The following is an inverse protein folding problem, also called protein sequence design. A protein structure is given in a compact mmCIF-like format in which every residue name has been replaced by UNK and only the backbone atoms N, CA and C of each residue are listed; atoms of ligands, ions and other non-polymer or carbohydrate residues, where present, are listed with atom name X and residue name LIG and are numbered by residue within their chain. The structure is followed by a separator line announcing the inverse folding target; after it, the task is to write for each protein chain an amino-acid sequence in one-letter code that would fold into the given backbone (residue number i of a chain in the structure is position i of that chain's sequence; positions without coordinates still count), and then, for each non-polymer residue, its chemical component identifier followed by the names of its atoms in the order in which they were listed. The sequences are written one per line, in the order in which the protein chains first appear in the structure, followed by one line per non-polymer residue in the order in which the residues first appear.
data_IF_138858469419
#
_entry.id   IF_138858469419
#
_cell.length_a   1.000
_cell.length_b   1.000
_cell.length_c   1.000
_cell.angle_alpha   90.00
_cell.angle_beta   90.00
_cell.angle_gamma   90.00
#
_symmetry.space_group_name_H-M   'P 1'
#
loop_
_entity.id
_entity.type
_entity.pdbx_description
1 polymer ?
#
# COMPACT_ATOMS: atom_id res chain seq x y z
N UNK A 1 -25.17 -45.19 24.90
CA UNK A 1 -26.61 -43.89 25.28
C UNK A 1 -25.63 -42.28 25.05
N UNK A 2 -26.34 -41.87 24.16
CA UNK A 2 -25.45 -40.87 23.88
C UNK A 2 -26.86 -39.60 24.20
N UNK A 3 -26.52 -38.85 25.32
CA UNK A 3 -27.43 -37.39 25.39
C UNK A 3 -27.09 -36.68 24.91
N UNK A 4 -28.48 -36.96 24.15
CA UNK A 4 -28.86 -35.58 23.25
C UNK A 4 -29.57 -34.98 24.15
N UNK A 5 -28.61 -33.70 24.44
CA UNK A 5 -28.97 -32.22 25.35
C UNK A 5 -29.80 -31.38 24.52
N UNK A 6 -31.61 -31.57 25.42
CA UNK A 6 -32.31 -30.93 24.62
C UNK A 6 -31.97 -29.48 24.62
N UNK A 7 -32.32 -28.76 23.41
CA UNK A 7 -31.66 -27.42 22.83
C UNK A 7 -32.95 -26.39 23.92
N UNK A 8 -32.87 -25.43 24.80
CA UNK A 8 -34.20 -25.17 25.21
C UNK A 8 -34.34 -24.42 24.59
N UNK A 9 -35.99 -23.71 24.48
CA UNK A 9 -36.71 -22.40 24.04
C UNK A 9 -35.60 -21.23 23.71
N UNK A 10 -35.10 -21.12 25.00
CA UNK A 10 -34.05 -19.86 25.06
C UNK A 10 -33.21 -19.81 24.19
N UNK A 11 -32.28 -21.22 23.74
CA UNK A 11 -31.17 -21.10 23.12
C UNK A 11 -31.41 -20.87 22.06
N UNK A 12 -33.13 -21.43 21.28
CA UNK A 12 -33.17 -21.20 20.10
C UNK A 12 -33.55 -19.65 19.82
N UNK A 13 -34.26 -18.89 20.98
CA UNK A 13 -34.18 -17.37 20.83
C UNK A 13 -32.96 -16.59 20.67
N UNK A 14 -31.89 -16.87 21.49
CA UNK A 14 -30.96 -16.57 21.47
C UNK A 14 -30.07 -16.86 20.12
N UNK A 15 -29.84 -17.55 19.26
CA UNK A 15 -29.29 -18.17 17.84
C UNK A 15 -30.25 -17.40 17.04
N UNK A 16 -31.44 -17.62 17.04
CA UNK A 16 -32.05 -16.69 15.96
C UNK A 16 -31.53 -15.15 16.03
N UNK A 17 -32.07 -14.67 17.42
CA UNK A 17 -31.43 -13.36 17.67
C UNK A 17 -29.79 -13.29 16.88
N UNK A 18 -28.75 -14.04 17.32
CA UNK A 18 -27.87 -13.67 16.74
C UNK A 18 -27.33 -14.37 15.27
N UNK A 19 -28.44 -15.13 14.50
CA UNK A 19 -28.34 -15.09 13.19
C UNK A 19 -29.06 -14.55 12.67
N UNK A 20 -29.68 -13.12 12.67
CA UNK A 20 -30.63 -12.34 12.90
C UNK A 20 -29.46 -10.66 12.65
N UNK A 21 -28.70 -10.62 13.76
CA UNK A 21 -27.74 -9.80 13.78
C UNK A 21 -26.41 -9.92 13.00
N UNK A 22 -26.06 -10.92 12.39
CA UNK A 22 -24.96 -11.53 11.66
C UNK A 22 -25.75 -11.50 9.86
N UNK A 23 -26.83 -11.69 9.66
CA UNK A 23 -27.21 -11.33 8.72
C UNK A 23 -28.05 -10.44 8.01
N UNK A 24 -27.19 -9.55 9.14
CA UNK A 24 -28.17 -7.50 8.69
C UNK A 24 -27.50 -6.65 7.67
N UNK A 25 -28.23 -6.10 7.05
CA UNK A 25 -27.50 -4.83 5.93
C UNK A 25 -26.76 -3.91 6.72
N UNK A 26 -25.91 -3.79 6.91
CA UNK A 26 -24.70 -2.61 7.49
C UNK A 26 -25.43 -1.56 6.72
N UNK A 27 -25.14 -0.58 7.95
CA UNK A 27 -25.84 0.87 7.01
C UNK A 27 -24.60 1.94 6.61
N UNK A 28 -24.88 2.64 5.43
CA UNK A 28 -24.06 3.23 4.84
C UNK A 28 -22.82 4.43 6.01
N UNK A 29 -23.67 4.86 7.30
CA UNK A 29 -22.29 5.17 8.45
C UNK A 29 -21.76 3.99 9.05
N UNK A 30 -21.67 2.64 8.85
CA UNK A 30 -20.77 1.73 9.63
C UNK A 30 -20.16 1.52 8.48
N UNK A 31 -20.30 1.54 7.17
CA UNK A 31 -19.25 1.58 5.98
C UNK A 31 -18.44 2.30 6.18
N UNK A 32 -18.91 4.09 6.19
CA UNK A 32 -18.02 4.58 6.37
C UNK A 32 -16.70 4.67 6.98
N UNK A 33 -18.07 4.51 8.46
CA UNK A 33 -16.73 4.59 9.42
C UNK A 33 -15.68 3.11 9.52
N UNK A 34 -15.81 2.08 9.04
CA UNK A 34 -14.93 0.92 8.45
C UNK A 34 -14.11 1.65 7.62
N UNK A 35 -14.05 2.48 6.49
CA UNK A 35 -13.15 3.56 5.73
C UNK A 35 -12.40 3.92 6.37
N UNK A 36 -12.99 4.73 7.53
CA UNK A 36 -12.05 5.64 8.09
C UNK A 36 -11.12 4.81 8.80
N UNK A 37 -11.05 3.98 9.15
CA UNK A 37 -10.00 2.66 9.49
C UNK A 37 -8.64 3.56 8.79
N UNK A 38 -8.48 2.83 7.23
CA UNK A 38 -7.74 3.33 6.16
C UNK A 38 -7.62 4.55 6.02
N UNK A 39 -8.36 5.44 6.02
CA UNK A 39 -8.23 6.34 5.63
C UNK A 39 -7.15 7.19 6.69
N UNK A 40 -7.22 6.58 7.52
CA UNK A 40 -6.80 7.25 8.91
C UNK A 40 -5.19 6.91 8.61
N UNK A 41 -4.84 5.61 8.44
CA UNK A 41 -3.68 4.57 8.32
C UNK A 41 -2.90 5.57 7.33
N UNK A 42 -4.01 5.64 6.03
CA UNK A 42 -3.13 6.60 4.83
C UNK A 42 -2.69 8.04 4.59
N UNK A 43 -3.38 8.72 5.76
CA UNK A 43 -2.78 9.56 6.42
C UNK A 43 -1.35 9.84 6.82
N UNK A 44 -1.18 9.18 7.77
CA UNK A 44 0.60 8.71 8.51
C UNK A 44 1.27 8.56 7.33
N UNK A 45 0.83 6.95 6.33
CA UNK A 45 1.68 6.33 5.17
C UNK A 45 1.75 7.11 4.09
N UNK A 46 0.89 8.16 3.98
CA UNK A 46 0.96 9.19 3.15
C UNK A 46 2.27 9.87 3.06
N UNK A 47 2.57 10.39 4.57
CA UNK A 47 3.32 11.45 4.69
C UNK A 47 4.49 10.55 4.99
N UNK A 48 4.97 9.63 5.09
CA UNK A 48 6.02 8.58 5.39
C UNK A 48 6.93 8.02 3.70
N UNK A 49 5.84 8.08 3.26
CA UNK A 49 6.29 7.52 1.69
C UNK A 49 6.35 8.44 0.77
N UNK A 50 6.16 9.89 1.08
CA UNK A 50 6.37 11.06 0.39
C UNK A 50 7.40 12.10 0.55
N UNK A 51 7.22 12.39 1.95
CA UNK A 51 7.74 13.60 2.61
C UNK A 51 8.52 13.05 3.60
N UNK A 52 8.76 12.17 4.03
CA UNK A 52 9.42 11.64 5.15
C UNK A 52 10.64 11.96 5.08
N UNK A 53 11.53 11.20 3.65
CA UNK A 53 12.77 11.38 3.44
C UNK A 53 13.34 12.99 2.91
N UNK A 54 12.87 13.70 2.32
CA UNK A 54 12.55 15.25 2.23
C UNK A 54 13.33 15.90 3.84
N UNK A 55 12.08 15.58 4.19
CA UNK A 55 12.25 16.06 5.70
C UNK A 55 13.88 15.64 6.82
N UNK A 56 13.98 14.57 6.55
CA UNK A 56 15.36 13.73 7.02
C UNK A 56 16.41 14.26 6.62
N UNK A 57 16.43 14.68 5.25
CA UNK A 57 17.64 15.12 4.43
C UNK A 57 17.44 16.88 5.05
N UNK A 58 16.77 17.59 4.55
CA UNK A 58 16.40 19.09 4.27
C UNK A 58 16.31 19.48 5.62
N UNK A 59 15.70 18.83 6.60
CA UNK A 59 15.18 19.90 7.86
C UNK A 59 16.27 18.98 9.10
N UNK A 60 16.58 17.35 8.77
CA UNK A 60 17.03 17.13 10.18
C UNK A 60 18.65 17.08 9.94
N UNK A 61 18.89 17.06 8.71
CA UNK A 61 20.26 16.70 7.92
C UNK A 61 20.73 15.76 8.01
N UNK A 62 20.65 14.49 7.58
CA UNK A 62 20.62 13.53 7.60
C UNK A 62 21.39 12.83 6.01
N UNK A 63 22.80 12.51 6.31
CA UNK A 63 22.97 11.77 4.80
C UNK A 63 21.47 10.98 3.93
N UNK A 64 21.36 11.11 2.73
CA UNK A 64 20.47 10.44 1.73
C UNK A 64 20.79 8.86 1.93
N UNK A 65 21.79 9.09 1.93
CA UNK A 65 22.29 7.24 2.14
C UNK A 65 21.94 6.74 2.98
N UNK A 66 22.00 7.40 4.19
CA UNK A 66 21.80 6.67 6.05
C UNK A 66 20.30 6.29 5.57
N UNK A 67 19.44 7.35 4.80
CA UNK A 67 17.90 7.14 4.90
C UNK A 67 17.76 6.09 4.66
N UNK A 68 17.92 5.97 3.38
CA UNK A 68 17.89 4.40 2.33
C UNK A 68 18.42 3.66 2.93
N UNK A 69 19.33 3.66 3.68
CA UNK A 69 19.83 1.99 4.19
C UNK A 69 18.35 1.57 5.28
N UNK A 70 18.39 2.63 5.66
CA UNK A 70 17.62 2.55 7.25
C UNK A 70 16.21 1.92 6.64
N UNK A 71 15.81 2.89 5.73
CA UNK A 71 14.36 2.30 4.94
C UNK A 71 14.49 0.90 4.42
N UNK A 72 15.52 0.48 3.85
CA UNK A 72 15.44 -0.90 3.07
C UNK A 72 16.19 -1.90 4.66
N UNK A 73 16.62 -1.78 5.50
CA UNK A 73 17.04 -2.99 6.44
C UNK A 73 15.23 -3.17 7.04
N UNK A 74 14.38 -1.69 7.51
CA UNK A 74 13.20 -1.74 7.90
C UNK A 74 12.31 -3.26 7.26
N UNK A 75 12.15 -2.79 5.26
CA UNK A 75 11.48 -3.68 5.06
C UNK A 75 11.63 -5.49 5.30
N UNK A 76 12.97 -5.95 5.87
CA UNK A 76 13.10 -6.49 6.53
C UNK A 76 12.24 -7.19 7.50
N UNK A 77 12.07 -6.01 8.41
CA UNK A 77 11.85 -6.34 9.65
C UNK A 77 10.02 -6.82 9.33
N UNK A 78 9.54 -5.85 8.61
CA UNK A 78 7.94 -5.96 8.10
C UNK A 78 7.16 -7.44 7.82
N UNK A 79 8.01 -8.09 7.12
CA UNK A 79 7.66 -9.91 6.49
C UNK A 79 7.32 -10.63 8.06
N UNK A 80 8.14 -10.47 8.85
CA UNK A 80 8.19 -11.20 10.08
C UNK A 80 7.11 -10.45 11.18
N UNK A 81 6.97 -9.29 10.95
CA UNK A 81 6.35 -8.75 12.24
C UNK A 81 4.67 -9.07 11.25
N UNK A 82 4.40 -9.41 10.46
CA UNK A 82 3.39 -9.53 9.68
C UNK A 82 2.42 -10.92 10.47
N UNK A 83 3.51 -11.66 10.43
CA UNK A 83 3.58 -13.06 10.88
C UNK A 83 2.95 -13.26 11.95
N UNK A 84 3.86 -12.43 13.09
CA UNK A 84 4.18 -12.53 14.33
C UNK A 84 2.52 -12.08 14.80
N UNK A 85 1.93 -10.89 14.49
CA UNK A 85 1.12 -10.08 14.62
C UNK A 85 -0.39 -10.76 14.07
N UNK A 86 -0.28 -12.24 12.98
CA UNK A 86 -1.11 -12.89 12.72
C UNK A 86 -1.24 -14.06 13.49
N UNK A 87 -0.17 -13.83 14.20
CA UNK A 87 -0.06 -15.07 15.67
C UNK A 87 -0.83 -14.64 16.69
N UNK A 88 -0.36 -13.58 17.26
CA UNK A 88 -1.13 -12.65 17.83
C UNK A 88 -3.12 -12.25 18.04
N UNK A 89 -2.89 -11.82 16.93
CA UNK A 89 -4.48 -11.78 16.68
C UNK A 89 -5.49 -13.20 17.07
N UNK A 90 -5.04 -13.97 16.24
CA UNK A 90 -5.53 -15.13 16.35
C UNK A 90 -5.48 -15.79 18.07
N UNK A 91 -5.03 -15.48 18.89
CA UNK A 91 -4.93 -15.48 20.07
C UNK A 91 -5.70 -14.91 20.62
N UNK A 92 -5.96 -13.51 20.32
CA UNK A 92 -6.39 -12.45 20.99
C UNK A 92 -7.96 -12.93 21.59
N UNK A 93 -8.45 -12.89 22.45
CA UNK A 93 -9.82 -12.68 23.60
C UNK A 93 -9.53 -11.59 24.49
N UNK A 94 -11.02 -10.40 23.49
CA UNK A 94 -11.63 -9.59 24.52
C UNK A 94 -13.01 -9.58 24.56
N UNK A 95 -13.01 -8.54 25.81
CA UNK A 95 -14.76 -7.92 25.33
C UNK A 95 -15.36 -7.77 24.48
N UNK A 96 -14.24 -7.07 23.33
CA UNK A 96 -14.59 -6.19 22.51
C UNK A 96 -14.49 -7.21 20.66
N UNK A 97 -13.85 -8.63 20.72
CA UNK A 97 -13.54 -9.32 20.11
C UNK A 97 -12.38 -9.47 19.90
N UNK A 98 -11.86 -10.00 18.38
CA UNK A 98 -10.42 -10.57 18.28
C UNK A 98 -9.90 -9.29 17.73
N UNK A 99 -10.10 -8.51 16.43
CA UNK A 99 -9.56 -7.55 15.71
C UNK A 99 -9.94 -6.03 16.36
N UNK A 100 -11.10 -5.90 16.33
CA UNK A 100 -11.45 -4.67 16.97
C UNK A 100 -10.58 -4.05 18.51
N UNK A 101 -10.50 -4.74 19.18
CA UNK A 101 -9.49 -3.95 20.32
C UNK A 101 -7.80 -3.50 20.16
N UNK A 102 -7.52 -4.46 18.89
CA UNK A 102 -5.93 -4.00 18.31
C UNK A 102 -5.75 -2.09 17.43
N UNK A 103 -7.07 -2.02 17.49
CA UNK A 103 -7.45 -0.50 16.34
C UNK A 103 -7.67 0.17 17.75
N UNK A 104 -8.28 -0.29 19.13
CA UNK A 104 -7.69 0.73 19.89
C UNK A 104 -6.98 1.45 21.03
N UNK A 105 -6.31 -0.12 21.17
CA UNK A 105 -5.11 -0.34 21.96
C UNK A 105 -3.60 0.41 21.02
N UNK A 106 -3.82 0.24 19.86
CA UNK A 106 -2.58 0.87 18.95
C UNK A 106 -3.40 2.09 17.96
N UNK A 107 -4.20 3.01 19.01
CA UNK A 107 -4.62 4.30 17.71
C UNK A 107 -3.72 5.12 18.51
N UNK A 108 -3.70 5.04 19.54
CA UNK A 108 -2.74 6.37 20.50
C UNK A 108 -1.25 6.08 20.15
N UNK A 109 -0.74 5.11 20.66
CA UNK A 109 1.00 4.46 20.00
C UNK A 109 0.99 4.55 18.45
N UNK A 110 0.25 4.66 17.55
CA UNK A 110 0.23 5.18 16.13
C UNK A 110 0.31 6.14 16.01
N UNK A 111 -0.93 7.00 16.30
CA UNK A 111 -0.56 8.49 16.62
C UNK A 111 0.54 8.95 17.12
N UNK A 112 1.11 8.68 18.35
CA UNK A 112 2.49 8.94 18.57
C UNK A 112 3.84 8.77 17.98
N UNK A 113 3.69 7.80 17.66
CA UNK A 113 5.07 6.87 16.59
C UNK A 113 5.03 7.87 15.22
N UNK A 114 4.11 8.43 14.88
CA UNK A 114 4.11 9.14 13.79
C UNK A 114 4.46 10.71 13.49
N UNK A 115 4.39 11.04 15.14
CA UNK A 115 5.25 12.49 15.67
C UNK A 115 6.49 11.87 15.88
N UNK A 116 6.81 10.80 16.38
CA UNK A 116 8.25 10.31 16.55
C UNK A 116 8.83 10.94 15.48
N UNK A 117 8.09 9.95 14.35
CA UNK A 117 9.38 10.49 12.90
C UNK A 117 10.24 11.62 12.71
N UNK A 118 8.88 12.78 12.71
CA UNK A 118 9.69 14.17 12.67
C UNK A 118 10.29 14.60 14.04
N UNK A 119 10.46 14.24 15.41
CA UNK A 119 11.23 14.49 16.29
C UNK A 119 12.65 14.45 16.60
N UNK A 120 13.12 14.20 15.29
CA UNK A 120 14.71 13.67 15.52
C UNK A 120 15.39 14.87 16.55
N UNK A 121 16.08 14.04 17.20
CA UNK A 121 16.96 14.44 18.28
C UNK A 121 18.81 14.96 17.62
N UNK A 122 18.92 16.18 17.66
CA UNK A 122 20.29 16.98 17.55
C UNK A 122 21.39 16.21 18.49
N UNK A 123 21.82 14.88 17.93
CA UNK A 123 23.31 13.84 18.38
C UNK A 123 23.99 13.47 18.04
N UNK A 124 25.08 12.65 18.45
CA UNK A 124 25.85 11.88 17.48
C UNK A 124 25.28 11.17 16.51
N UNK A 125 25.83 10.99 15.11
CA UNK A 125 25.30 10.31 13.80
C UNK A 125 24.96 8.74 14.25
N UNK A 126 26.10 8.06 15.40
CA UNK A 126 25.15 6.84 15.37
C UNK A 126 23.55 6.63 16.19
N UNK A 127 23.54 7.78 17.20
CA UNK A 127 22.71 7.86 18.08
C UNK A 127 21.09 8.23 17.24
N UNK A 128 21.45 8.93 16.39
CA UNK A 128 20.75 9.87 15.17
C UNK A 128 19.97 8.80 14.71
N UNK A 129 21.25 7.67 13.84
CA UNK A 129 20.66 6.78 13.11
C UNK A 129 19.45 5.51 13.89
N UNK A 130 19.96 5.08 15.56
CA UNK A 130 19.47 4.02 15.36
C UNK A 130 18.06 4.61 16.44
N UNK A 131 17.97 6.09 16.53
CA UNK A 131 16.57 6.55 16.70
C UNK A 131 15.54 6.70 16.01
N UNK A 132 15.97 7.23 14.42
CA UNK A 132 15.41 6.85 13.37
C UNK A 132 14.88 5.50 13.17
N UNK A 133 15.80 4.49 13.05
CA UNK A 133 15.76 2.87 13.31
C UNK A 133 14.53 2.71 13.60
N UNK A 134 14.44 3.20 15.06
CA UNK A 134 13.78 2.50 16.26
C UNK A 134 12.07 3.06 15.93
N UNK A 135 12.34 4.16 15.60
CA UNK A 135 11.04 5.23 15.71
C UNK A 135 10.60 4.91 14.05
N UNK A 136 10.84 4.39 12.96
CA UNK A 136 10.34 4.39 11.73
C UNK A 136 9.60 2.94 12.08
N UNK A 137 10.55 1.95 12.74
CA UNK A 137 10.12 0.45 12.55
C UNK A 137 9.10 0.08 13.93
N UNK A 138 9.23 1.16 14.78
CA UNK A 138 8.05 1.71 15.64
C UNK A 138 6.61 1.71 15.46
N UNK A 139 6.53 2.70 14.21
CA UNK A 139 5.79 3.37 13.08
C UNK A 139 5.03 2.43 12.09
N UNK A 140 5.79 2.32 11.35
CA UNK A 140 5.29 1.23 10.33
C UNK A 140 5.25 -0.25 10.41
N UNK A 141 6.51 -0.59 11.39
CA UNK A 141 6.40 -2.11 11.40
C UNK A 141 5.52 -2.72 12.53
N UNK A 142 5.80 -2.13 13.69
CA UNK A 142 5.08 -2.68 15.04
C UNK A 142 3.30 -1.82 15.05
N UNK A 143 3.22 -0.21 14.82
CA UNK A 143 1.63 0.02 15.07
C UNK A 143 0.79 -0.24 13.99
N UNK A 144 1.88 -0.03 12.60
CA UNK A 144 1.16 0.13 11.52
C UNK A 144 0.56 -1.38 11.22
N UNK A 145 1.15 -2.51 11.16
CA UNK A 145 0.98 -3.76 11.43
C UNK A 145 -0.24 -4.12 12.35
N UNK A 146 0.32 -4.16 13.58
CA UNK A 146 -0.36 -4.30 14.55
C UNK A 146 -2.14 -3.66 14.54
N UNK A 147 -2.31 -2.49 13.73
CA UNK A 147 -3.66 -2.04 13.42
C UNK A 147 -4.26 -2.75 11.97
N UNK A 148 -3.39 -2.50 10.82
CA UNK A 148 -4.23 -2.84 9.72
C UNK A 148 -4.30 -4.33 9.57
N UNK A 149 -3.37 -5.16 9.99
CA UNK A 149 -3.48 -6.74 9.86
C UNK A 149 -4.61 -7.09 10.63
N UNK A 150 -5.44 -6.55 12.11
CA UNK A 150 -6.75 -7.08 12.58
C UNK A 150 -7.93 -6.37 11.62
N UNK A 151 -7.07 -5.06 11.17
CA UNK A 151 -8.53 -4.01 10.69
C UNK A 151 -8.76 -5.02 9.37
N UNK A 152 -7.62 -5.40 8.49
CA UNK A 152 -8.25 -6.62 7.01
C UNK A 152 -8.90 -7.33 7.39
N UNK A 153 -8.72 -7.66 8.99
CA UNK A 153 -9.96 -8.92 8.77
C UNK A 153 -11.57 -9.20 9.85
N UNK A 154 -11.58 -7.49 10.07
CA UNK A 154 -12.08 -6.83 10.73
C UNK A 154 -13.82 -7.33 9.75
N UNK A 155 -13.76 -7.11 8.41
CA UNK A 155 -14.80 -6.86 7.70
C UNK A 155 -15.58 -8.47 7.56
N UNK A 156 -14.81 -9.33 8.11
CA UNK A 156 -14.98 -10.78 7.69
C UNK A 156 -15.92 -10.72 9.34
N UNK A 157 -15.33 -10.24 10.11
CA UNK A 157 -16.08 -10.75 11.65
C UNK A 157 -17.46 -9.71 11.67
N UNK A 158 -17.67 -8.68 10.75
CA UNK A 158 -18.94 -7.95 10.98
C UNK A 158 -20.31 -7.67 10.47
N UNK A 159 -20.21 -9.28 9.48
CA UNK A 159 -21.02 -9.65 8.44
C UNK A 159 -20.69 -10.94 8.29
N UNK A 160 -21.44 -11.64 7.66
CA UNK A 160 -21.69 -13.34 7.24
C UNK A 160 -22.30 -13.37 5.50
N UNK A 161 -22.77 -12.01 5.74
CA UNK A 161 -23.00 -11.58 4.13
C UNK A 161 -21.95 -11.12 3.03
N UNK A 162 -22.16 -11.94 2.15
CA UNK A 162 -20.51 -11.89 1.16
C UNK A 162 -20.56 -10.77 0.59
N UNK A 163 -21.96 -10.07 0.05
CA UNK A 163 -21.92 -8.40 -0.89
C UNK A 163 -22.24 -7.72 0.25
N UNK A 164 -21.94 -7.48 1.41
CA UNK A 164 -22.23 -6.63 2.60
C UNK A 164 -20.83 -6.33 2.52
N UNK A 165 -19.66 -7.58 2.76
CA UNK A 165 -18.41 -8.02 3.03
C UNK A 165 -18.15 -6.96 1.43
N UNK A 166 -18.16 -6.76 0.35
CA UNK A 166 -17.58 -6.49 -0.85
C UNK A 166 -17.71 -5.19 -0.98
N UNK A 167 -19.39 -4.45 -0.34
CA UNK A 167 -19.55 -3.11 -0.33
C UNK A 167 -18.84 -2.75 0.62
N UNK A 168 -18.20 -3.21 1.55
CA UNK A 168 -17.13 -2.70 2.73
C UNK A 168 -16.15 -2.29 2.45
N UNK A 169 -15.60 -3.48 1.04
CA UNK A 169 -14.25 -3.30 0.58
C UNK A 169 -14.42 -2.12 -0.90
N UNK A 170 -15.32 -2.06 -1.20
CA UNK A 170 -15.33 -1.18 -2.26
C UNK A 170 -15.55 0.33 -1.39
N UNK A 171 -16.42 0.26 -0.79
CA UNK A 171 -16.41 1.49 -0.19
C UNK A 171 -14.83 2.70 0.69
N UNK A 172 -14.48 0.89 1.40
CA UNK A 172 -12.70 1.29 2.02
C UNK A 172 -11.53 1.75 0.72
N UNK A 173 -11.90 1.10 -0.31
CA UNK A 173 -11.05 1.24 -1.60
C UNK A 173 -11.50 2.41 -2.38
N UNK A 174 -12.42 3.00 -2.19
CA UNK A 174 -12.78 4.71 -2.56
C UNK A 174 -12.69 5.59 -1.36
N UNK A 175 -12.23 5.56 -0.69
CA UNK A 175 -12.11 6.31 -0.11
C UNK A 175 -10.75 6.80 1.23
N UNK A 176 -10.27 5.17 1.49
CA UNK A 176 -8.49 5.04 1.44
C UNK A 176 -7.79 6.16 0.72
N UNK A 177 -7.46 6.92 -0.18
CA UNK A 177 -7.18 6.90 -1.18
C UNK A 177 -6.87 9.28 -0.72
N UNK A 178 -8.19 9.11 -0.07
CA UNK A 178 -8.18 10.22 0.25
C UNK A 178 -7.16 10.83 1.11
N UNK A 179 -7.32 10.25 2.34
CA UNK A 179 -5.94 10.25 3.74
C UNK A 179 -5.00 10.98 2.94
N UNK A 180 -4.37 9.82 1.99
CA UNK A 180 -2.75 10.16 1.52
C UNK A 180 -2.85 11.30 0.94
N UNK A 181 -4.08 11.81 -0.31
CA UNK A 181 -3.91 12.99 -1.19
C UNK A 181 -4.24 14.16 -0.22
N UNK A 182 -4.52 14.26 0.80
CA UNK A 182 -4.99 14.97 1.86
C UNK A 182 -3.99 15.46 2.02
N UNK A 183 -3.10 14.56 3.00
CA UNK A 183 -1.95 14.50 3.61
C UNK A 183 -0.87 14.92 2.71
N UNK A 184 -0.69 14.62 1.48
CA UNK A 184 0.87 15.21 0.77
C UNK A 184 0.35 16.20 0.34
N UNK A 185 -0.88 16.72 -0.03
CA UNK A 185 -1.07 18.46 -0.44
C UNK A 185 -1.14 18.82 0.11
N UNK A 186 -1.14 18.82 1.56
CA UNK A 186 -1.51 20.13 2.22
C UNK A 186 -0.58 20.06 3.68
N UNK A 187 0.74 19.23 3.54
CA UNK A 187 1.66 18.92 4.31
C UNK A 187 2.41 20.61 4.18
N UNK A 188 2.93 20.53 3.18
CA UNK A 188 4.36 21.61 2.42
C UNK A 188 3.66 23.24 3.16
N UNK A 189 2.26 23.15 2.70
CA UNK A 189 1.73 24.82 2.99
C UNK A 189 1.45 24.49 4.71
N UNK A 190 1.17 24.14 5.26
CA UNK A 190 0.39 23.78 6.96
C UNK A 190 2.25 24.06 7.53
N UNK A 191 3.08 23.47 6.81
CA UNK A 191 4.91 23.23 7.20
C UNK A 191 4.95 25.16 7.00
N UNK A 192 4.81 25.38 5.74
CA UNK A 192 5.37 26.80 5.80
C UNK A 192 4.38 27.82 6.68
N UNK A 193 3.35 27.53 6.63
CA UNK A 193 2.49 28.73 7.69
C UNK A 193 3.33 28.36 9.11
N UNK A 194 3.50 27.55 9.73
CA UNK A 194 4.45 27.45 11.20
C UNK A 194 6.15 27.91 11.22
N UNK A 195 6.45 27.97 10.19
CA UNK A 195 7.33 28.42 10.03
C UNK A 195 8.84 28.02 9.12
N UNK A 196 8.67 27.09 8.42
CA UNK A 196 9.55 26.08 7.66
C UNK A 196 10.33 25.61 8.59
N UNK A 197 10.45 24.76 9.47
CA UNK A 197 11.30 24.59 10.00
C UNK A 197 11.15 22.91 10.60
N UNK A 198 11.80 22.54 11.65
CA UNK A 198 11.79 20.93 12.24
C UNK A 198 10.83 21.21 13.22
N UNK A 199 10.43 22.18 14.36
CA UNK A 199 9.14 22.42 14.77
C UNK A 199 7.46 22.57 13.89
N UNK A 200 8.06 23.14 13.00
CA UNK A 200 6.53 23.33 11.90
C UNK A 200 6.06 21.92 11.59
N UNK A 201 7.19 21.41 11.13
CA UNK A 201 7.07 19.75 10.98
C UNK A 201 6.79 19.01 11.47
N UNK A 202 6.71 19.17 12.95
CA UNK A 202 6.45 18.40 14.26
C UNK A 202 4.71 18.66 14.73
N UNK A 203 4.69 20.27 14.56
CA UNK A 203 3.41 20.90 14.89
C UNK A 203 2.13 19.97 13.41
N UNK A 204 2.85 20.22 12.17
CA UNK A 204 1.90 19.55 11.50
C UNK A 204 1.53 18.30 11.55
N UNK A 205 2.53 17.43 11.73
CA UNK A 205 2.31 15.72 11.75
C UNK A 205 1.78 15.85 13.02
N UNK A 206 1.82 16.52 14.02
CA UNK A 206 0.76 16.22 15.47
C UNK A 206 -0.75 16.81 14.87
N UNK A 207 -0.89 17.83 14.22
CA UNK A 207 -2.44 17.48 13.70
C UNK A 207 -3.19 16.25 12.64
N UNK A 208 -2.18 15.82 11.89
CA UNK A 208 -2.26 14.71 11.09
C UNK A 208 -2.10 13.18 12.15
N UNK A 209 -1.35 13.25 12.97
CA UNK A 209 -1.83 12.20 14.45
C UNK A 209 -3.09 12.47 14.88
N UNK A 210 -3.29 13.41 15.19
CA UNK A 210 -4.82 13.69 16.01
C UNK A 210 -6.01 13.47 14.86
N UNK A 211 -5.63 13.32 14.22
CA UNK A 211 -7.02 13.42 12.98
C UNK A 211 -7.13 11.93 12.47
N UNK A 212 -5.74 11.16 12.69
CA UNK A 212 -5.79 9.47 12.39
C UNK A 212 -6.08 8.89 13.38
N UNK A 213 -5.72 9.66 14.55
CA UNK A 213 -6.89 8.85 16.12
C UNK A 213 -8.09 8.91 16.01
N UNK A 214 -8.54 10.27 15.41
CA UNK A 214 -9.76 10.52 15.45
C UNK A 214 -10.95 9.34 14.54
N UNK A 215 -10.12 9.14 13.46
CA UNK A 215 -10.58 8.59 12.50
C UNK A 215 -10.45 6.93 13.06
N UNK A 216 -9.60 6.64 13.84
CA UNK A 216 -9.29 5.20 13.97
C UNK A 216 -10.33 4.97 15.26
N UNK A 217 -10.43 5.98 16.05
CA UNK A 217 -11.56 5.68 17.30
C UNK A 217 -13.14 5.65 16.94
N UNK A 218 -13.18 6.77 15.77
CA UNK A 218 -14.01 6.56 14.56
C UNK A 218 -15.03 4.97 14.22
N UNK A 219 -13.87 4.48 13.12
CA UNK A 219 -13.88 2.86 13.27
C UNK A 219 -13.87 1.86 14.26
N UNK A 220 -13.69 2.21 15.63
CA UNK A 220 -13.51 1.14 16.55
C UNK A 220 -14.93 1.58 17.15
N UNK A 221 -15.42 2.54 17.30
CA UNK A 221 -16.56 3.12 18.23
C UNK A 221 -18.11 1.99 17.34
N UNK A 222 -17.70 2.26 15.90
CA UNK A 222 -19.07 2.02 14.91
C UNK A 222 -18.84 0.40 14.11
N UNK A 223 -17.84 0.38 14.16
CA UNK A 223 -17.73 -1.34 13.56
C UNK A 223 -17.68 -2.46 14.72
N UNK A 224 -18.53 -3.14 14.75
CA UNK A 224 -18.36 -4.31 15.36
C UNK A 224 -18.52 -5.69 15.00
N UNK A 225 -17.44 -6.42 16.06
CA UNK A 225 -17.81 -7.60 15.21
C UNK A 225 -19.09 -8.40 16.06
N UNK A 226 -19.65 -8.97 15.26
CA UNK A 226 -20.87 -9.75 15.29
C UNK A 226 -21.01 -11.27 15.05
N UNK A 227 -19.82 -11.55 14.59
CA UNK A 227 -19.57 -12.89 13.49
C UNK A 227 -18.73 -13.64 14.45
N UNK A 228 -18.81 -14.30 15.75
CA UNK A 228 -18.17 -15.70 16.67
C UNK A 228 -18.00 -16.94 15.10
N UNK A 229 -16.79 -16.39 14.83
CA UNK A 229 -16.49 -17.52 14.37
C UNK A 229 -15.45 -18.92 14.71
N UNK A 230 -16.51 -20.00 15.28
CA UNK A 230 -15.98 -21.36 15.81
C UNK A 230 -14.62 -21.66 14.99
N UNK A 231 -13.90 -22.46 15.25
CA UNK A 231 -12.58 -22.53 14.63
C UNK A 231 -12.65 -23.10 14.06
N UNK A 232 -13.39 -23.86 12.65
CA UNK A 232 -13.70 -24.64 11.59
C UNK A 232 -12.62 -25.76 11.53
N UNK A 233 -12.65 -26.66 11.73
CA UNK A 233 -11.94 -27.70 11.42
C UNK A 233 -11.09 -28.11 10.63
N UNK A 234 -9.31 -28.17 10.99
CA UNK A 234 -8.34 -28.29 10.01
C UNK A 234 -8.85 -28.56 8.60
N UNK A 235 -8.65 -27.74 7.67
CA UNK A 235 -8.59 -28.11 6.07
C UNK A 235 -7.12 -28.96 6.48
N UNK A 236 -7.08 -29.92 5.70
CA UNK A 236 -5.71 -30.71 5.32
C UNK A 236 -4.68 -29.74 5.15
N UNK A 237 -3.91 -29.76 5.83
CA UNK A 237 -2.75 -29.24 5.67
C UNK A 237 -1.78 -29.66 5.05
N UNK A 238 -1.86 -28.79 3.06
CA UNK A 238 -1.08 -29.14 2.23
C UNK A 238 0.31 -28.86 3.00
N UNK A 239 1.54 -29.87 3.10
CA UNK A 239 3.07 -29.30 3.67
C UNK A 239 3.40 -28.06 3.11
N UNK A 240 4.02 -27.20 4.24
CA UNK A 240 4.58 -26.04 3.49
C UNK A 240 5.79 -25.97 2.57
N UNK A 241 6.18 -27.19 2.80
CA UNK A 241 7.10 -27.32 1.68
C UNK A 241 6.65 -28.08 0.32
N UNK A 242 5.59 -28.63 0.27
CA UNK A 242 4.96 -28.84 -1.07
C UNK A 242 4.34 -27.36 -1.68
N UNK A 243 3.51 -26.70 -0.64
CA UNK A 243 3.21 -25.38 -1.16
C UNK A 243 4.09 -24.81 -1.98
N UNK A 244 5.25 -24.28 -1.32
CA UNK A 244 6.45 -23.29 -1.71
C UNK A 244 7.39 -23.94 -3.13
N UNK A 245 6.67 -25.28 -2.99
CA UNK A 245 7.79 -25.73 -4.54
C UNK A 245 6.58 -25.18 -5.60
N UNK A 246 5.23 -25.37 -5.40
CA UNK A 246 4.35 -25.11 -5.89
C UNK A 246 4.28 -23.83 -6.79
N UNK A 247 4.32 -23.06 -5.56
CA UNK A 247 4.41 -21.53 -6.39
C UNK A 247 5.65 -20.85 -6.83
N UNK A 248 6.81 -21.49 -6.35
CA UNK A 248 8.42 -21.38 -7.35
C UNK A 248 8.40 -21.84 -8.28
N UNK A 249 7.58 -23.07 -8.79
CA UNK A 249 7.59 -23.73 -10.37
C UNK A 249 6.25 -22.70 -11.30
N UNK A 250 5.46 -21.91 -10.41
CA UNK A 250 4.51 -20.97 -10.73
C UNK A 250 5.24 -20.15 -11.72
N UNK A 251 5.47 -20.05 -13.04
CA UNK A 251 6.06 -18.86 -14.01
C UNK A 251 5.40 -17.57 -13.96
N UNK A 252 4.08 -17.65 -13.75
CA UNK A 252 3.20 -16.38 -13.83
C UNK A 252 3.20 -16.08 -12.63
N UNK A 253 3.50 -17.04 -11.65
CA UNK A 253 3.71 -15.86 -10.08
C UNK A 253 4.75 -15.04 -10.21
N UNK A 254 5.66 -15.46 -10.95
CA UNK A 254 7.10 -14.33 -10.91
C UNK A 254 6.73 -13.06 -11.64
N UNK A 255 5.94 -13.14 -12.81
CA UNK A 255 5.68 -12.43 -13.55
C UNK A 255 5.06 -11.17 -12.95
N UNK A 256 3.77 -11.53 -12.15
CA UNK A 256 3.07 -10.97 -11.73
C UNK A 256 3.55 -10.31 -10.07
N UNK A 257 4.50 -10.96 -9.78
CA UNK A 257 5.60 -10.42 -8.67
C UNK A 257 5.91 -9.38 -8.74
N UNK A 258 6.26 -9.19 -10.83
CA UNK A 258 7.34 -8.43 -11.21
C UNK A 258 6.46 -7.10 -11.43
N UNK A 259 5.21 -7.17 -11.57
CA UNK A 259 4.43 -6.25 -11.88
C UNK A 259 3.75 -5.33 -10.12
N UNK A 260 4.09 -6.33 -9.64
CA UNK A 260 3.56 -5.57 -8.14
C UNK A 260 4.69 -4.67 -7.71
N UNK A 261 5.97 -5.14 -8.51
CA UNK A 261 7.17 -4.32 -7.67
C UNK A 261 7.28 -3.18 -8.40
N UNK A 262 7.14 -3.12 -10.12
CA UNK A 262 6.81 -2.41 -10.50
C UNK A 262 6.20 -0.87 -10.23
N UNK A 263 4.71 -1.39 -9.86
CA UNK A 263 3.93 -0.67 -9.44
C UNK A 263 4.38 0.17 -7.96
N UNK A 264 4.42 -0.82 -7.10
CA UNK A 264 5.50 -0.26 -5.72
C UNK A 264 6.54 0.92 -5.79
N UNK A 265 7.57 0.66 -7.07
CA UNK A 265 8.43 1.36 -7.29
C UNK A 265 8.36 2.47 -8.23
N UNK A 266 7.32 2.58 -8.84
CA UNK A 266 6.66 3.38 -9.43
C UNK A 266 6.27 4.78 -8.58
N UNK A 267 5.42 4.03 -7.76
CA UNK A 267 4.73 5.22 -6.57
C UNK A 267 5.67 5.75 -5.77
N UNK A 268 7.19 4.97 -5.54
CA UNK A 268 7.90 5.03 -4.37
C UNK A 268 9.15 6.11 -5.52
N UNK A 269 9.08 6.28 -6.66
CA UNK A 269 9.65 7.54 -7.13
C UNK A 269 9.20 8.65 -7.51
N UNK A 270 8.01 8.55 -7.76
CA UNK A 270 7.14 9.77 -7.98
C UNK A 270 6.98 10.37 -6.19
N UNK A 271 6.72 9.77 -5.12
CA UNK A 271 6.17 10.12 -4.02
C UNK A 271 8.01 10.89 -2.80
N UNK A 272 8.93 10.21 -3.74
CA UNK A 272 10.51 10.46 -3.09
C UNK A 272 10.94 11.82 -3.70
N UNK A 273 11.76 11.34 -5.49
CA UNK A 273 12.10 12.55 -6.10
C UNK A 273 11.48 13.29 -6.35
N UNK A 274 9.77 13.64 -6.55
CA UNK A 274 8.96 14.89 -6.72
C UNK A 274 9.31 16.23 -6.11
N UNK A 275 9.22 16.12 -4.50
CA UNK A 275 9.77 17.14 -3.48
C UNK A 275 10.85 17.67 -3.88
N UNK A 276 12.25 16.92 -4.14
CA UNK A 276 13.15 17.32 -4.20
C UNK A 276 12.85 18.25 -6.11
N UNK A 277 12.26 17.41 -6.79
CA UNK A 277 12.47 18.20 -7.95
C UNK A 277 11.87 19.50 -7.72
N UNK A 278 10.75 19.90 -7.09
CA UNK A 278 9.95 20.79 -7.48
C UNK A 278 10.45 21.74 -6.19
N UNK A 279 11.82 21.27 -5.61
CA UNK A 279 11.73 22.17 -4.14
C UNK A 279 13.54 23.34 -4.97
N UNK A 280 14.14 21.78 -5.71
CA UNK A 280 15.49 22.53 -6.33
C UNK A 280 15.41 22.64 -8.11
N UNK A 281 14.55 22.15 -8.44
CA UNK A 281 14.96 22.88 -9.92
C UNK A 281 13.41 23.78 -10.34
N UNK A 282 12.89 23.47 -9.74
CA UNK A 282 11.29 24.76 -9.71
C UNK A 282 11.17 25.99 -8.83
N UNK A 283 12.35 25.48 -7.51
CA UNK A 283 12.36 26.63 -6.66
C UNK A 283 10.68 27.11 -5.94
N UNK A 284 10.03 26.18 -6.17
CA UNK A 284 8.79 25.53 -5.26
C UNK A 284 8.48 24.67 -5.08
N UNK A 285 8.58 23.76 -3.68
CA UNK A 285 8.11 22.97 -3.46
C UNK A 285 6.50 22.53 -2.74
N UNK A 286 5.84 23.94 -2.81
CA UNK A 286 4.45 23.46 -2.27
C UNK A 286 3.46 23.89 -2.93
N UNK A 287 3.08 24.67 -3.72
CA UNK A 287 1.91 24.32 -4.44
C UNK A 287 2.10 23.64 -6.20
N UNK A 288 3.37 23.29 -6.76
CA UNK A 288 4.00 22.85 -7.56
C UNK A 288 3.82 21.24 -7.64
N UNK A 289 4.65 21.13 -6.40
CA UNK A 289 4.73 19.65 -5.79
C UNK A 289 2.88 19.25 -5.23
N UNK A 290 2.44 20.24 -4.65
CA UNK A 290 0.86 19.61 -4.14
C UNK A 290 0.11 19.70 -5.49
N UNK A 291 0.35 20.55 -6.91
CA UNK A 291 -0.24 20.47 -7.80
C UNK A 291 -0.09 19.03 -9.01
N UNK A 292 1.29 18.91 -8.91
CA UNK A 292 1.58 17.96 -9.48
C UNK A 292 0.93 15.92 -9.16
N UNK A 293 1.78 16.69 -7.47
CA UNK A 293 1.01 14.97 -6.86
C UNK A 293 -0.88 14.81 -7.39
N UNK A 294 -1.58 15.56 -6.87
CA UNK A 294 -3.37 15.53 -7.02
C UNK A 294 -3.20 15.13 -8.27
N UNK A 295 -2.81 15.97 -9.41
CA UNK A 295 -2.66 15.67 -10.68
C UNK A 295 -2.68 14.39 -11.48
N UNK A 296 -1.19 13.98 -10.97
CA UNK A 296 -1.22 12.50 -10.85
C UNK A 296 -2.13 11.56 -10.39
N UNK A 297 -2.30 11.87 -8.86
CA UNK A 297 -3.04 10.55 -8.34
C UNK A 297 -4.36 11.15 -8.60
N UNK A 298 -5.46 11.76 -8.72
CA UNK A 298 -6.67 12.11 -9.45
C UNK A 298 -6.48 11.59 -10.80
N UNK A 299 -5.93 11.78 -12.11
CA UNK A 299 -5.53 11.01 -13.18
C UNK A 299 -5.46 9.58 -13.00
N UNK A 300 -4.95 9.10 -12.38
CA UNK A 300 -4.61 7.67 -12.02
C UNK A 300 -5.75 7.29 -12.01
N UNK A 301 -6.60 7.57 -10.76
CA UNK A 301 -8.01 7.32 -10.15
C UNK A 301 -9.00 7.25 -11.23
N UNK A 302 -9.13 8.21 -12.09
CA UNK A 302 -10.47 8.37 -13.28
C UNK A 302 -10.00 7.31 -13.91
N UNK A 303 -8.19 7.27 -14.55
CA UNK A 303 -8.06 6.15 -15.39
C UNK A 303 -8.62 4.83 -14.79
N UNK A 304 -8.15 4.65 -13.61
CA UNK A 304 -8.37 2.94 -13.09
C UNK A 304 -9.66 2.82 -13.16
N UNK A 305 -10.93 3.58 -13.19
CA UNK A 305 -12.33 4.20 -13.37
C UNK A 305 -12.86 3.09 -14.71
N UNK A 306 -11.99 4.23 -15.98
CA UNK A 306 -12.37 4.12 -17.21
C UNK A 306 -11.91 2.94 -17.64
N UNK A 307 -10.86 2.65 -17.45
CA UNK A 307 -10.53 1.06 -17.34
C UNK A 307 -11.53 -0.17 -17.22
N UNK A 308 -11.85 -0.11 -16.55
CA UNK A 308 -12.99 -1.40 -15.98
C UNK A 308 -14.21 -1.50 -17.05
N UNK A 309 -14.40 -0.81 -17.95
CA UNK A 309 -15.23 -1.08 -18.99
C UNK A 309 -14.32 -1.83 -20.27
N UNK A 310 -13.14 -0.97 -20.67
CA UNK A 310 -12.24 -1.21 -21.38
C UNK A 310 -11.38 -2.95 -21.91
N UNK A 311 -11.53 -3.18 -19.92
CA UNK A 311 -11.07 -4.83 -19.49
C UNK A 311 -11.79 -5.82 -20.19
N UNK A 312 -13.40 -5.26 -20.24
CA UNK A 312 -14.16 -6.49 -20.76
C UNK A 312 -14.09 -6.13 -22.11
N UNK A 313 -13.50 -5.66 -22.91
CA UNK A 313 -13.50 -5.54 -24.52
C UNK A 313 -12.08 -6.19 -24.94
N UNK A 314 -10.75 -5.85 -24.55
CA UNK A 314 -10.10 -6.22 -25.26
C UNK A 314 -9.19 -7.14 -23.99
N UNK A 315 -9.52 -7.90 -22.45
CA UNK A 315 -8.91 -8.40 -22.15
C UNK A 315 -7.79 -7.48 -21.19
N UNK A 316 -7.39 -8.40 -19.81
CA UNK A 316 -6.38 -7.37 -18.82
C UNK A 316 -4.84 -7.13 -19.64
N UNK A 317 -4.29 -8.14 -19.99
CA UNK A 317 -3.31 -8.17 -20.75
C UNK A 317 -2.84 -7.22 -21.40
N UNK A 318 -3.71 -7.00 -22.72
CA UNK A 318 -3.35 -6.06 -23.67
C UNK A 318 -3.76 -4.92 -23.88
N UNK A 319 -4.69 -4.35 -22.28
CA UNK A 319 -4.59 -3.45 -21.85
C UNK A 319 -3.79 -2.45 -21.10
N UNK A 320 -2.95 -3.48 -19.89
CA UNK A 320 -2.33 -2.92 -19.30
C UNK A 320 -0.87 -3.06 -20.14
N UNK A 321 -0.54 -3.61 -21.10
CA UNK A 321 0.49 -3.59 -22.03
C UNK A 321 0.20 -2.32 -23.13
N UNK A 322 -1.21 -1.35 -23.74
CA UNK A 322 -0.99 -0.37 -24.45
C UNK A 322 -0.82 0.59 -23.50
N UNK A 323 -1.23 0.45 -21.90
CA UNK A 323 -1.11 1.45 -20.97
C UNK A 323 0.27 1.57 -20.86
N UNK A 324 1.24 0.68 -20.78
CA UNK A 324 2.93 0.46 -20.51
C UNK A 324 3.56 1.34 -21.55
N UNK A 325 3.34 1.06 -22.65
CA UNK A 325 3.31 1.95 -24.07
C UNK A 325 2.96 3.18 -23.69
N UNK A 326 1.77 3.57 -22.96
CA UNK A 326 1.37 5.02 -22.88
C UNK A 326 1.93 6.03 -21.80
N UNK A 327 2.42 5.14 -21.09
CA UNK A 327 3.11 5.79 -20.31
C UNK A 327 4.62 6.09 -20.78
N UNK A 328 5.30 4.98 -21.06
CA UNK A 328 6.99 5.32 -22.09
C UNK A 328 6.09 6.39 -22.66
N UNK A 329 5.72 6.89 -23.69
CA UNK A 329 5.50 8.02 -24.23
C UNK A 329 5.09 8.81 -23.53
N UNK A 330 4.37 8.78 -22.54
CA UNK A 330 3.95 10.21 -21.98
C UNK A 330 5.47 10.83 -20.92
N UNK A 331 6.24 9.64 -20.54
CA UNK A 331 7.30 9.90 -20.05
C UNK A 331 8.30 10.44 -20.71
N UNK A 332 8.25 10.53 -22.53
CA UNK A 332 9.24 10.89 -23.32
C UNK A 332 8.63 12.54 -23.52
N UNK A 333 7.65 12.21 -23.31
CA UNK A 333 7.17 14.40 -22.96
C UNK A 333 8.12 14.93 -22.14
N UNK A 334 8.84 14.79 -20.98
CA UNK A 334 9.16 15.36 -19.97
C UNK A 334 10.63 15.78 -20.57
N UNK A 335 11.32 14.83 -21.60
CA UNK A 335 12.58 15.07 -22.18
C UNK A 335 12.67 16.31 -23.14
N UNK A 336 11.37 17.02 -23.59
CA UNK A 336 11.22 18.21 -24.52
C UNK A 336 11.67 19.48 -23.41
N UNK A 337 11.37 19.50 -22.36
CA UNK A 337 11.89 20.73 -21.52
C UNK A 337 11.41 20.38 -20.31
N UNK A 338 12.52 19.65 -19.59
CA UNK A 338 12.67 19.01 -18.21
C UNK A 338 12.65 20.30 -17.50
N UNK A 339 12.73 22.01 -17.36
CA UNK A 339 12.74 22.77 -16.74
C UNK A 339 11.13 23.63 -16.52
N UNK A 340 10.48 22.74 -17.68
CA UNK A 340 9.23 23.68 -17.38
C UNK A 340 8.29 22.77 -16.93
N UNK A 341 7.53 23.46 -16.14
CA UNK A 341 5.89 22.92 -15.02
C UNK A 341 5.13 22.31 -15.77
N UNK A 342 4.71 22.74 -17.34
CA UNK A 342 3.92 22.86 -17.87
C UNK A 342 4.14 21.44 -18.73
N UNK A 343 5.01 21.30 -19.13
CA UNK A 343 5.74 19.86 -20.11
C UNK A 343 5.77 19.08 -18.71
N UNK A 344 6.49 19.43 -17.45
CA UNK A 344 5.58 18.12 -16.21
C UNK A 344 4.72 17.71 -16.22
N UNK A 345 3.70 18.69 -15.91
CA UNK A 345 2.32 18.64 -15.80
C UNK A 345 1.66 17.49 -17.09
N UNK A 346 1.84 17.93 -18.44
CA UNK A 346 1.40 17.02 -19.51
C UNK A 346 2.53 15.89 -19.22
N UNK A 347 3.55 15.28 -18.75
CA UNK A 347 4.07 14.12 -18.71
C UNK A 347 3.64 13.33 -17.43
N UNK A 348 3.17 14.15 -16.23
CA UNK A 348 2.36 13.12 -15.11
C UNK A 348 0.67 13.04 -15.80
N UNK A 349 0.45 13.85 -16.23
CA UNK A 349 -0.96 13.47 -16.75
C UNK A 349 -0.73 11.93 -17.83
N UNK A 350 -0.41 12.14 -19.05
CA UNK A 350 -0.05 10.87 -19.66
C UNK A 350 0.89 9.82 -19.29
N UNK A 351 1.12 9.48 -18.08
CA UNK A 351 1.91 8.53 -17.74
C UNK A 351 0.76 8.00 -16.68
N UNK A 352 0.37 9.01 -15.77
CA UNK A 352 -0.46 8.19 -14.94
C UNK A 352 -1.98 8.25 -15.28
N UNK A 353 -2.62 8.33 -16.86
CA UNK A 353 -2.99 7.08 -17.68
C UNK A 353 -2.37 5.81 -17.95
N UNK A 354 -1.49 6.57 -18.57
CA UNK A 354 -0.66 4.65 -18.81
C UNK A 354 -0.75 3.85 -17.71
N UNK A 355 -0.47 4.41 -16.71
CA UNK A 355 -0.17 3.40 -15.42
C UNK A 355 -1.77 2.37 -14.99
N UNK A 356 -2.82 3.53 -15.13
CA UNK A 356 -3.89 3.15 -14.31
C UNK A 356 -4.42 1.36 -14.97
N UNK A 357 -4.23 1.08 -16.19
CA UNK A 357 -4.79 0.10 -16.99
C UNK A 357 -4.05 -1.16 -16.09
N UNK A 358 -2.43 -1.13 -15.33
CA UNK A 358 -1.65 -1.97 -14.85
C UNK A 358 -2.45 -2.00 -13.38
N UNK A 359 -2.10 -0.70 -12.88
CA UNK A 359 -3.29 -0.69 -11.29
C UNK A 359 -4.57 -1.31 -11.11
N UNK A 360 -5.60 -1.31 -12.90
CA UNK A 360 -7.07 -1.94 -12.53
C UNK A 360 -6.48 -3.50 -12.97
N UNK A 361 -5.82 -3.88 -13.10
CA UNK A 361 -5.56 -4.82 -13.90
C UNK A 361 -4.97 -6.14 -12.43
N UNK A 362 -4.54 -5.45 -12.14
CA UNK A 362 -2.90 -6.55 -11.55
C UNK A 362 -3.45 -7.76 -10.47
N UNK A 363 -4.18 -7.42 -9.92
CA UNK A 363 -5.54 -8.07 -8.82
C UNK A 363 -6.15 -8.93 -9.03
N UNK A 364 -6.69 -8.86 -9.98
CA UNK A 364 -7.48 -9.78 -11.20
C UNK A 364 -6.39 -10.78 -11.56
N UNK A 365 -5.10 -10.62 -12.12
CA UNK A 365 -4.48 -11.30 -12.79
C UNK A 365 -3.75 -12.06 -11.57
N UNK A 366 -3.92 -11.90 -10.43
CA UNK A 366 -3.66 -12.74 -9.07
C UNK A 366 -4.14 -13.99 -9.33
N UNK A 367 -5.64 -13.25 -9.43
CA UNK A 367 -6.33 -14.60 -9.52
C UNK A 367 -6.05 -15.67 -10.18
N UNK A 368 -6.04 -15.33 -11.61
CA UNK A 368 -5.54 -15.94 -12.57
C UNK A 368 -4.64 -17.04 -12.47
N UNK A 369 -3.49 -15.86 -11.51
CA UNK A 369 -2.19 -17.12 -11.37
C UNK A 369 -2.48 -18.32 -10.16
N UNK A 370 -3.36 -18.12 -9.01
CA UNK A 370 -3.94 -18.73 -8.48
C UNK A 370 -4.21 -20.28 -9.06
N UNK A 371 -5.49 -19.93 -9.82
CA UNK A 371 -5.84 -20.96 -10.91
C UNK A 371 -5.58 -21.81 -11.70
N UNK A 372 -4.38 -21.03 -12.52
CA UNK A 372 -3.39 -21.99 -13.11
C UNK A 372 -2.02 -22.64 -12.35
N UNK A 373 -1.98 -22.07 -11.12
CA UNK A 373 -0.86 -22.69 -10.07
C UNK A 373 -1.80 -24.04 -9.80
N UNK A 374 -3.15 -23.88 -9.27
CA UNK A 374 -3.99 -25.33 -9.20
C UNK A 374 -3.92 -26.11 -10.05
N UNK A 375 -4.62 -25.77 -11.48
CA UNK A 375 -4.53 -26.84 -12.50
C UNK A 375 -3.01 -27.39 -13.07
N UNK A 376 -2.37 -26.66 -12.53
CA UNK A 376 -0.97 -26.61 -12.77
C UNK A 376 -0.46 -27.96 -11.77
N UNK A 377 -0.23 -27.54 -10.59
CA UNK A 377 0.17 -28.60 -9.77
C UNK A 377 -0.97 -29.22 -8.64
N UNK A 378 -2.26 -29.13 -9.02
CA UNK A 378 -3.17 -29.93 -7.82
C UNK A 378 -3.57 -29.09 -6.63
N UNK A 379 -2.71 -27.93 -6.25
CA UNK A 379 -2.27 -27.22 -5.04
C UNK A 379 -3.14 -25.98 -5.02
N UNK A 380 -4.44 -25.55 -4.42
CA UNK A 380 -4.40 -23.87 -4.30
C UNK A 380 -4.01 -23.44 -3.59
N UNK A 381 -3.31 -22.01 -3.80
CA UNK A 381 -2.41 -21.34 -3.14
C UNK A 381 -2.41 -20.11 -2.79
N UNK A 382 -3.70 -19.20 -3.07
CA UNK A 382 -4.30 -18.05 -2.77
C UNK A 382 -3.61 -17.46 -1.84
N UNK A 383 -3.36 -17.61 -0.70
CA UNK A 383 -2.74 -16.92 0.21
C UNK A 383 -1.16 -16.62 0.24
N UNK A 384 -0.30 -17.64 -0.38
CA UNK A 384 0.78 -17.66 -0.83
C UNK A 384 1.53 -16.82 -2.12
N UNK A 385 0.31 -16.55 -3.25
CA UNK A 385 0.31 -15.60 -3.96
C UNK A 385 0.55 -14.36 -3.64
N UNK A 386 -0.82 -14.26 -3.08
CA UNK A 386 -1.13 -12.59 -2.53
C UNK A 386 -0.16 -12.04 -1.31
N UNK A 387 0.70 -12.90 -0.53
CA UNK A 387 1.57 -12.93 0.21
C UNK A 387 3.06 -12.55 0.00
N UNK A 388 3.34 -13.28 -1.38
CA UNK A 388 4.24 -12.97 -2.10
C UNK A 388 4.16 -11.56 -2.57
N UNK A 389 3.03 -11.51 -3.20
CA UNK A 389 2.41 -10.23 -3.83
C UNK A 389 3.28 -8.74 -2.30
N UNK A 390 2.69 -8.94 -1.63
CA UNK A 390 3.05 -8.01 -0.44
C UNK A 390 4.35 -8.06 -0.11
N UNK A 391 5.11 -9.12 0.07
CA UNK A 391 6.68 -9.29 0.09
C UNK A 391 7.23 -7.87 -1.03
N UNK A 392 6.77 -8.20 -2.49
CA UNK A 392 7.01 -7.84 -3.05
C UNK A 392 7.02 -6.39 -3.01
N UNK A 393 6.02 -6.11 -3.45
CA UNK A 393 5.70 -4.77 -2.99
C UNK A 393 6.09 -3.60 -1.78
N UNK A 394 6.64 -4.35 -0.88
CA UNK A 394 7.31 -3.77 0.36
C UNK A 394 9.12 -3.65 -0.11
N UNK A 395 9.49 -4.92 -0.57
CA UNK A 395 10.90 -4.88 -1.49
C UNK A 395 11.18 -3.93 -2.27
N UNK A 396 10.56 -3.96 -3.18
CA UNK A 396 10.03 -2.99 -4.40
C UNK A 396 10.20 -1.16 -3.81
N UNK A 397 9.74 -0.91 -3.30
CA UNK A 397 9.81 0.36 -2.33
C UNK A 397 10.99 0.80 -1.76
N UNK A 398 11.38 -0.64 -0.96
CA UNK A 398 12.89 0.07 -0.28
C UNK A 398 14.11 -0.62 -0.94
N UNK A 399 13.96 -0.96 -2.14
CA UNK A 399 15.02 -1.00 -3.20
C UNK A 399 15.20 0.05 -4.00
N UNK A 400 13.79 0.58 -4.42
CA UNK A 400 13.34 1.86 -4.93
C UNK A 400 14.12 3.03 -3.93
N UNK A 401 13.71 3.24 -2.78
CA UNK A 401 14.19 4.27 -1.85
C UNK A 401 15.34 4.42 -1.65
N UNK A 402 16.03 3.02 -1.34
CA UNK A 402 17.57 3.15 -1.35
C UNK A 402 18.24 3.60 -2.49
N UNK A 403 17.96 3.22 -3.69
CA UNK A 403 18.76 3.16 -5.28
C UNK A 403 18.35 4.70 -5.34
N UNK A 404 17.12 5.16 -5.33
CA UNK A 404 17.29 6.98 -5.39
C UNK A 404 17.90 7.37 -4.38
N UNK A 405 17.98 7.61 -2.97
CA UNK A 405 18.95 7.77 -2.00
C UNK A 405 20.38 8.09 -2.06
N UNK A 406 20.88 6.45 -2.11
CA UNK A 406 22.01 6.23 -2.69
C UNK A 406 22.78 7.26 -4.22
N UNK A 407 21.78 7.13 -5.10
CA UNK A 407 22.43 8.33 -6.18
C UNK A 407 22.40 9.59 -5.79
N UNK A 408 21.54 10.38 -5.13
CA UNK A 408 21.66 11.31 -4.65
C UNK A 408 22.89 11.57 -3.64
N UNK A 409 23.30 10.70 -2.47
CA UNK A 409 24.66 10.57 -1.80
C UNK A 409 25.49 10.51 -2.84
N UNK A 410 25.50 9.81 -4.10
CA UNK A 410 26.84 10.02 -4.68
C UNK A 410 26.59 11.17 -5.74
N UNK A 411 25.60 11.34 -5.66
CA UNK A 411 25.86 12.99 -6.37
C UNK A 411 26.16 14.04 -5.64
N UNK A 412 26.77 13.75 -4.60
CA UNK A 412 27.19 14.82 -3.60
C UNK A 412 26.36 15.59 -3.14
N UNK A 413 24.79 15.16 -2.79
CA UNK A 413 23.82 15.81 -2.13
C UNK A 413 24.16 16.50 -0.73
N UNK A 414 23.89 18.09 -0.52
CA UNK A 414 24.17 18.58 0.57
C UNK A 414 22.88 18.78 1.25
N UNK A 415 23.43 18.32 2.69
CA UNK A 415 21.79 18.07 3.77
C UNK A 415 21.80 19.62 4.23
N UNK A 416 20.89 19.66 4.76
CA UNK A 416 20.48 20.93 5.47
C UNK A 416 19.48 20.48 7.03
N UNK A 417 19.76 21.76 7.85
CA UNK A 417 19.02 21.24 9.17
C UNK A 417 18.05 22.76 9.54
N UNK A 418 18.39 23.56 8.31
CA UNK A 418 17.25 24.96 8.23
C UNK A 418 16.04 25.09 7.15
N UNK A 419 16.71 23.92 6.30
CA UNK A 419 15.41 23.39 5.21
C UNK A 419 15.81 24.33 3.87
N UNK A 420 17.29 25.06 3.68
CA UNK A 420 17.92 25.85 2.74
C UNK A 420 19.33 25.28 2.58
N UNK A 421 19.32 24.49 1.50
CA UNK A 421 20.91 24.16 1.07
C UNK A 421 21.16 24.54 -0.68
N UNK A 422 22.22 24.86 -0.80
CA UNK A 422 22.50 24.82 -2.33
C UNK A 422 23.35 23.97 -2.77
N UNK A 423 22.13 23.26 -3.50
CA UNK A 423 22.81 22.20 -4.44
C UNK A 423 24.08 22.23 -5.45
N UNK A 424 24.95 21.03 -5.71
CA UNK A 424 25.98 21.58 -7.02
C UNK A 424 25.22 20.81 -8.08
N UNK A 425 25.46 21.74 -9.35
CA UNK A 425 25.25 21.30 -10.82
C UNK A 425 25.48 19.69 -10.92
N UNK A 426 25.97 19.23 -10.30
CA UNK A 426 25.71 17.69 -10.46
C UNK A 426 24.57 16.64 -9.91
N UNK A 427 24.17 17.46 -8.96
CA UNK A 427 23.43 16.73 -7.61
C UNK A 427 22.01 17.19 -8.69
N UNK A 428 21.87 18.50 -9.17
CA UNK A 428 20.34 18.79 -9.46
C UNK A 428 20.42 17.74 -11.08
N UNK A 429 21.32 17.91 -12.03
CA UNK A 429 21.38 16.85 -12.95
C UNK A 429 21.23 15.67 -12.46
N UNK A 430 21.30 15.13 -11.50
CA UNK A 430 20.83 13.66 -11.21
C UNK A 430 19.76 13.94 -10.50
N UNK A 431 19.06 14.78 -9.87
CA UNK A 431 17.72 14.58 -9.37
C UNK A 431 16.53 14.37 -10.63
N UNK A 432 17.00 15.78 -11.67
CA UNK A 432 16.43 15.67 -12.94
C UNK A 432 16.57 13.84 -14.15
N UNK A 433 17.81 13.48 -14.02
CA UNK A 433 17.83 12.06 -14.37
C UNK A 433 17.27 11.05 -13.50
N UNK A 434 17.01 10.65 -12.23
CA UNK A 434 16.09 10.22 -11.51
C UNK A 434 14.78 9.92 -11.66
N UNK A 435 14.54 11.86 -12.12
CA UNK A 435 13.22 11.65 -12.43
C UNK A 435 12.72 11.12 -14.25
N UNK A 436 13.78 11.55 -14.72
CA UNK A 436 13.98 11.02 -16.24
C UNK A 436 13.21 10.12 -16.96
N UNK A 437 14.52 9.16 -15.99
CA UNK A 437 15.06 7.66 -16.89
C UNK A 437 14.65 6.31 -15.76
N UNK A 438 14.34 7.18 -14.51
CA UNK A 438 13.15 5.85 -13.82
C UNK A 438 11.91 5.51 -14.02
N UNK A 439 11.20 6.53 -14.45
CA UNK A 439 9.79 5.73 -14.60
C UNK A 439 9.94 5.30 -16.85
N UNK A 440 11.00 5.20 -17.01
CA UNK A 440 11.11 4.73 -18.31
C UNK A 440 11.42 3.53 -18.12
N UNK A 441 12.42 3.13 -17.56
CA UNK A 441 13.09 1.66 -16.58
C UNK A 441 12.10 1.01 -16.56
N UNK A 442 10.93 1.44 -15.85
CA UNK A 442 9.88 0.74 -15.12
C UNK A 442 8.79 0.49 -15.67
N UNK A 443 8.31 1.57 -16.54
CA UNK A 443 7.59 1.20 -17.62
C UNK A 443 7.88 0.42 -18.88
N UNK A 444 9.25 -0.01 -19.42
CA UNK A 444 9.88 -0.38 -19.60
C UNK A 444 9.99 -2.13 -19.53
N UNK A 445 9.92 -2.40 -18.43
CA UNK A 445 9.79 -3.45 -16.73
C UNK A 445 8.75 -3.80 -17.04
N UNK A 446 7.38 -3.20 -17.27
CA UNK A 446 6.11 -3.26 -17.52
C UNK A 446 5.78 -3.75 -18.43
N UNK A 447 5.99 -3.63 -19.62
CA UNK A 447 5.85 -3.78 -20.51
C UNK A 447 6.25 -5.00 -21.16
N UNK A 448 7.53 -5.25 -20.93
CA UNK A 448 8.42 -6.54 -21.48
C UNK A 448 7.77 -7.60 -20.48
N UNK A 449 7.33 -7.61 -19.40
CA UNK A 449 6.63 -8.52 -18.53
C UNK A 449 5.30 -9.04 -18.92
N UNK A 450 4.28 -8.08 -19.41
CA UNK A 450 3.26 -8.11 -20.08
C UNK A 450 3.26 -8.65 -21.23
N UNK A 451 4.12 -7.84 -22.21
CA UNK A 451 4.37 -9.14 -23.45
C UNK A 451 5.08 -10.15 -23.49
N UNK A 452 5.66 -11.04 -22.80
CA UNK A 452 6.23 -12.49 -22.38
C UNK A 452 4.63 -12.67 -21.58
N UNK A 453 3.85 -12.19 -20.73
CA UNK A 453 2.27 -12.50 -20.24
C UNK A 453 1.64 -12.95 -20.75
N UNK A 454 1.48 -14.60 -21.48
CA UNK A 454 0.49 -15.35 -22.26
C UNK A 454 -0.97 -16.40 -21.51
N UNK A 455 -0.88 -16.02 -20.02
CA UNK A 455 -1.88 -16.45 -19.38
C UNK A 455 -3.23 -16.36 -19.74
N UNK A 456 -3.26 -15.01 -20.40
CA UNK A 456 -5.23 -14.15 -20.82
C UNK A 456 -5.07 -15.28 -21.86
N UNK A 457 -5.04 -15.80 -22.91
CA UNK A 457 -5.05 -16.50 -24.17
C UNK A 457 -5.43 -18.20 -23.55
N UNK A 458 -4.59 -18.19 -22.39
CA UNK A 458 -5.05 -20.29 -22.40
C UNK A 458 -6.19 -19.97 -20.91
N UNK A 459 -6.55 -18.67 -20.31
CA UNK A 459 -7.23 -18.87 -19.55
C UNK A 459 -8.57 -19.82 -19.63
N UNK A 460 -9.46 -19.52 -20.82
CA UNK A 460 -10.62 -20.21 -20.80
C UNK A 460 -10.71 -21.44 -21.12
N UNK A 461 -9.33 -22.49 -21.66
CA UNK A 461 -9.11 -23.37 -21.29
C UNK A 461 -8.98 -23.89 -20.08
N UNK A 462 -8.11 -23.18 -19.59
CA UNK A 462 -7.69 -23.53 -17.86
C UNK A 462 -9.15 -24.04 -16.52
N UNK A 463 -9.97 -22.82 -17.12
CA UNK A 463 -11.15 -22.57 -16.09
C UNK A 463 -11.66 -24.03 -17.20
N UNK A 464 -12.13 -23.99 -17.86
CA UNK A 464 -13.15 -25.27 -18.71
C UNK A 464 -12.62 -26.49 -18.02
N UNK A 465 -10.98 -27.18 -17.69
CA UNK A 465 -10.42 -27.56 -17.36
C UNK A 465 -10.55 -28.21 -16.24
N UNK A 466 -10.52 -27.23 -15.04
CA UNK A 466 -10.71 -27.44 -13.69
C UNK A 466 -11.90 -27.30 -13.34
N UNK A 467 -12.89 -26.96 -14.12
CA UNK A 467 -14.71 -26.96 -13.79
C UNK A 467 -14.94 -28.67 -14.08
N UNK A 468 -14.55 -29.14 -15.17
CA UNK A 468 -14.37 -30.45 -15.53
C UNK A 468 -14.12 -31.20 -14.34
N UNK A 469 -13.05 -31.35 -13.86
CA UNK A 469 -12.31 -31.59 -12.81
C UNK A 469 -12.96 -31.84 -11.44
N UNK A 470 -13.39 -30.23 -11.20
CA UNK A 470 -14.34 -30.03 -9.98
C UNK A 470 -15.71 -30.98 -10.35
N UNK A 471 -16.46 -30.92 -11.01
CA UNK A 471 -17.42 -31.90 -11.41
C UNK A 471 -17.11 -33.22 -11.34
N UNK A 472 -15.69 -34.24 -11.82
CA UNK A 472 -15.34 -35.07 -11.06
C UNK A 472 -14.65 -36.10 -10.05
N UNK A 473 -15.16 -34.91 -8.95
CA UNK A 473 -14.59 -34.57 -7.66
C UNK A 473 -13.15 -34.93 -7.36
N UNK A 474 -12.04 -34.40 -8.54
CA UNK A 474 -10.52 -34.79 -8.75
C UNK A 474 -10.04 -33.16 -8.07
N UNK A 475 -10.66 -32.40 -7.63
CA UNK A 475 -10.05 -31.17 -6.83
C UNK A 475 -10.21 -31.14 -5.25
#
# INVERSE_FOLDING_TARGET
MTRTQSVTADDWSARSKMMTVQNQKLGWGTRVAYASGDVACNVVFGMVGTLLTLFYTDYAGINPGTVGLMMLLSRLFDGVSDLIMGIIVEKTNSKWGKSRPWILWMSVPFALSAVLLFTVPHTTPMLQFLYLFVTYNFCTTVCYTAINLPYGSLSAMMTRVSGERDMLSVVRMGLSPIGKIVAATFTLPIVKMFGDDQAAWVKTMSIWAVLALILLLICFFNCKETVYIEAKEKAEKVPLGKSLKALFTNQYFWAVLVLWMVQSVSFSISGTILPYYCKYIFGNDTWMYSTLFLTETLTLVAGIFLCAQLIKRFGKRNIALAGSAIALVGQLLFFLNPYSFSWMVMSCVARAIGLAPLNAVVFGMVGDVVEYGQWKTHVRQESLIFAGGSIGTKVGAGLASAAMTGLLTFAGYVTSSSGVATQSQETLNMIINIYKFGPIIIALLAFVTLALYKLDKMYPDIMKELTEREARGEL
#
